data_IF_632805393976
#
_entry.id   IF_632805393976
#
_cell.length_a   1.000
_cell.length_b   1.000
_cell.length_c   1.000
_cell.angle_alpha   90.00
_cell.angle_beta   90.00
_cell.angle_gamma   90.00
#
_symmetry.space_group_name_H-M   'P 1'
#
loop_
_entity.id
_entity.type
_entity.pdbx_description
1 polymer ?
#
# COMPACT_ATOMS: atom_id res chain seq x y z
N UNK A 1 0.44 -11.35 -24.48
CA UNK A 1 1.11 -10.32 -23.87
C UNK A 1 0.09 -9.50 -22.81
N UNK A 2 -0.08 -9.45 -21.91
CA UNK A 2 -0.95 -9.07 -20.80
C UNK A 2 -0.53 -7.37 -20.77
N UNK A 3 -1.86 -6.70 -20.42
CA UNK A 3 -1.72 -5.00 -20.18
C UNK A 3 -1.92 -4.75 -18.55
N UNK A 4 -1.01 -4.23 -18.08
CA UNK A 4 -1.73 -3.98 -16.57
C UNK A 4 -1.29 -2.93 -16.28
N UNK A 5 -2.00 -1.67 -15.39
CA UNK A 5 -1.75 -0.44 -14.50
C UNK A 5 -1.16 -1.23 -13.72
N UNK A 6 -0.09 0.24 -13.29
CA UNK A 6 0.41 -0.01 -11.61
C UNK A 6 0.58 1.53 -11.28
N UNK A 7 -0.17 1.92 -9.97
CA UNK A 7 -0.51 3.29 -9.15
C UNK A 7 1.07 2.99 -8.60
N UNK A 8 1.59 4.23 -8.19
CA UNK A 8 2.78 4.46 -7.70
C UNK A 8 3.80 3.83 -8.21
N UNK A 9 3.90 3.97 -9.42
CA UNK A 9 5.29 3.24 -10.24
C UNK A 9 6.53 3.82 -10.38
N UNK A 10 6.53 5.10 -9.88
CA UNK A 10 7.72 5.46 -9.39
C UNK A 10 8.34 5.03 -8.40
N UNK A 11 7.58 4.65 -7.16
CA UNK A 11 7.83 4.45 -6.08
C UNK A 11 8.68 2.76 -6.15
N UNK A 12 9.34 2.89 -5.04
CA UNK A 12 10.05 1.24 -4.94
C UNK A 12 9.74 0.20 -5.10
N UNK A 13 8.38 -0.27 -4.39
CA UNK A 13 7.79 -1.20 -4.52
C UNK A 13 6.66 -1.29 -6.24
N UNK A 14 6.29 -0.03 -6.91
CA UNK A 14 5.93 -0.23 -8.28
C UNK A 14 6.65 -0.36 -9.05
N UNK A 15 8.00 0.47 -8.96
CA UNK A 15 9.36 0.00 -9.80
C UNK A 15 9.28 -1.42 -9.94
N UNK A 16 9.61 -2.08 -9.13
CA UNK A 16 10.06 -3.23 -9.28
C UNK A 16 8.86 -3.96 -10.34
N UNK A 17 7.72 -3.65 -9.67
CA UNK A 17 6.58 -4.72 -9.91
C UNK A 17 6.40 -3.93 -11.49
N UNK A 18 6.85 -2.91 -11.99
CA UNK A 18 6.60 -2.44 -13.88
C UNK A 18 7.80 -3.31 -14.27
N UNK A 19 9.06 -3.44 -13.58
CA UNK A 19 10.00 -3.91 -14.06
C UNK A 19 9.66 -5.41 -14.09
N UNK A 20 9.15 -6.41 -13.29
CA UNK A 20 9.25 -7.82 -13.13
C UNK A 20 7.99 -7.96 -14.55
N UNK A 21 6.88 -7.33 -14.66
CA UNK A 21 6.29 -7.41 -14.99
C UNK A 21 6.70 -6.95 -16.71
N UNK A 22 6.65 -6.40 -17.01
CA UNK A 22 8.17 -5.86 -18.56
C UNK A 22 9.09 -7.33 -18.48
N UNK A 23 9.65 -7.14 -18.00
CA UNK A 23 10.56 -8.43 -18.02
C UNK A 23 10.11 -9.90 -18.31
N UNK A 24 9.04 -9.98 -18.07
CA UNK A 24 7.54 -11.43 -18.13
C UNK A 24 7.12 -11.03 -19.43
N UNK A 25 7.67 -10.14 -20.34
CA UNK A 25 7.00 -9.73 -21.86
C UNK A 25 5.45 -9.48 -21.92
N UNK A 26 5.09 -8.67 -20.61
CA UNK A 26 3.84 -7.73 -20.42
C UNK A 26 3.80 -6.57 -20.59
N UNK A 27 2.98 -5.81 -21.17
CA UNK A 27 2.74 -4.24 -20.96
C UNK A 27 2.55 -3.73 -20.01
N UNK A 28 3.13 -2.09 -19.64
CA UNK A 28 2.92 -2.11 -18.24
C UNK A 28 2.47 -0.49 -18.58
N UNK A 29 1.52 0.17 -18.16
CA UNK A 29 1.10 1.61 -17.80
C UNK A 29 1.52 2.15 -16.19
N UNK A 30 2.43 2.78 -16.13
CA UNK A 30 2.09 3.57 -14.58
C UNK A 30 1.38 5.12 -14.60
N UNK A 31 1.36 4.80 -13.56
CA UNK A 31 0.55 6.28 -12.98
C UNK A 31 1.32 6.70 -11.76
N UNK A 32 1.75 7.85 -11.61
CA UNK A 32 2.28 8.33 -9.89
C UNK A 32 2.21 9.70 -10.30
N UNK A 33 2.56 10.34 -9.70
CA UNK A 33 2.22 12.09 -8.89
C UNK A 33 3.74 12.85 -10.36
N UNK A 34 4.50 11.98 -10.42
CA UNK A 34 5.26 12.66 -11.66
C UNK A 34 5.85 11.71 -12.62
N UNK A 35 5.95 12.23 -13.97
CA UNK A 35 6.87 11.15 -14.95
C UNK A 35 8.07 10.99 -14.78
N UNK A 36 8.68 9.72 -14.63
CA UNK A 36 10.45 9.42 -14.59
C UNK A 36 10.73 9.63 -15.86
N UNK A 37 10.26 9.91 -17.16
CA UNK A 37 10.68 10.20 -18.30
C UNK A 37 10.37 8.94 -19.54
N UNK A 38 10.10 7.96 -18.82
CA UNK A 38 9.17 6.66 -19.43
C UNK A 38 8.55 6.61 -20.55
N UNK A 39 8.24 5.86 -21.79
CA UNK A 39 6.91 6.48 -22.06
C UNK A 39 5.81 6.30 -21.91
N UNK A 40 5.87 5.43 -20.81
CA UNK A 40 4.56 4.99 -20.49
C UNK A 40 4.30 4.96 -19.12
N UNK A 41 4.71 5.73 -18.34
CA UNK A 41 4.42 6.40 -17.06
C UNK A 41 3.74 7.94 -17.16
N UNK A 42 3.00 8.20 -16.63
CA UNK A 42 2.26 9.19 -16.57
C UNK A 42 2.01 9.60 -15.54
N UNK A 43 2.10 11.13 -15.72
CA UNK A 43 2.34 11.44 -14.11
C UNK A 43 0.72 12.03 -13.80
N UNK A 44 -0.07 11.91 -12.85
CA UNK A 44 -1.22 12.19 -12.23
C UNK A 44 -1.17 11.49 -11.15
N UNK A 45 -2.16 13.18 -9.96
CA UNK A 45 -1.68 12.99 -8.60
C UNK A 45 -3.29 11.88 -8.72
N UNK A 46 -3.74 10.88 -7.28
CA UNK A 46 -4.09 9.91 -7.11
C UNK A 46 -5.77 10.71 -6.13
N UNK A 47 -5.36 11.82 -5.92
CA UNK A 47 -6.05 12.94 -5.29
C UNK A 47 -6.75 13.77 -6.09
N UNK A 48 -6.41 14.29 -7.21
CA UNK A 48 -7.03 15.08 -8.16
C UNK A 48 -7.97 14.23 -9.21
N UNK A 49 -8.72 14.30 -9.38
CA UNK A 49 -9.87 14.18 -10.06
C UNK A 49 -9.45 14.16 -11.80
N UNK A 50 -9.27 15.41 -11.91
CA UNK A 50 -9.19 15.66 -13.54
C UNK A 50 -7.89 15.50 -13.73
N UNK A 51 -6.46 15.38 -12.71
CA UNK A 51 -5.61 14.32 -13.68
C UNK A 51 -5.64 13.13 -13.91
N UNK A 52 -6.48 12.77 -12.26
CA UNK A 52 -6.68 11.20 -12.63
C UNK A 52 -7.59 10.72 -14.53
N UNK A 53 -8.44 11.62 -14.91
CA UNK A 53 -9.48 11.49 -15.86
C UNK A 53 -8.33 11.94 -17.52
N UNK A 54 -7.64 12.76 -16.96
CA UNK A 54 -6.58 12.96 -18.13
C UNK A 54 -5.36 11.67 -18.27
N UNK A 55 -5.37 10.36 -17.23
CA UNK A 55 -4.35 9.48 -17.48
C UNK A 55 -5.54 8.83 -17.72
N UNK A 56 -6.50 8.43 -17.17
CA UNK A 56 -7.45 7.64 -17.58
C UNK A 56 -7.84 7.34 -19.37
N UNK A 57 -7.42 8.78 -19.85
CA UNK A 57 -8.00 9.25 -21.16
C UNK A 57 -7.10 8.87 -22.39
N UNK A 58 -5.72 8.76 -21.53
CA UNK A 58 -4.39 8.42 -22.20
C UNK A 58 -3.90 7.10 -22.50
N UNK A 59 -4.11 6.46 -20.70
CA UNK A 59 -4.41 4.73 -21.10
C UNK A 59 -5.49 3.87 -21.95
N UNK A 60 -6.68 4.87 -21.91
CA UNK A 60 -7.76 4.40 -23.24
C UNK A 60 -7.25 4.16 -24.27
N UNK A 61 -6.78 5.07 -24.82
CA UNK A 61 -5.95 5.53 -26.48
C UNK A 61 -5.04 4.78 -26.36
N UNK A 62 -4.22 4.42 -25.92
CA UNK A 62 -2.90 3.63 -26.10
C UNK A 62 -3.12 2.11 -25.75
N UNK A 63 -3.77 1.75 -24.41
CA UNK A 63 -4.15 0.38 -24.42
C UNK A 63 -4.97 -0.22 -24.47
N UNK A 64 -6.42 0.67 -25.04
CA UNK A 64 -7.52 -0.04 -24.98
C UNK A 64 -8.44 -0.68 -23.69
N UNK A 65 -7.53 -2.08 -23.90
CA UNK A 65 -7.84 -3.28 -22.66
C UNK A 65 -6.95 -3.08 -21.41
N UNK A 66 -7.13 -3.62 -20.22
CA UNK A 66 -6.31 -3.69 -19.46
C UNK A 66 -6.70 -5.39 -18.67
N UNK A 67 -5.86 -6.22 -18.49
CA UNK A 67 -6.15 -7.67 -17.52
C UNK A 67 -5.49 -7.54 -16.30
N UNK A 68 -5.50 -6.14 -16.17
CA UNK A 68 -5.11 -5.95 -14.28
C UNK A 68 -4.70 -4.99 -13.92
N UNK A 69 -5.14 -4.00 -12.52
CA UNK A 69 -5.00 -2.91 -11.90
C UNK A 69 -3.99 -3.42 -10.96
N UNK A 70 -2.98 -3.02 -10.75
CA UNK A 70 -2.15 -2.91 -9.62
C UNK A 70 -2.07 -1.72 -8.72
N UNK A 71 -2.74 -1.53 -7.33
CA UNK A 71 -2.60 -0.34 -6.28
C UNK A 71 -0.81 -0.59 -5.90
N UNK A 72 -0.37 0.12 -5.82
CA UNK A 72 1.08 0.17 -4.97
C UNK A 72 1.78 1.88 -4.76
N UNK A 73 0.60 2.68 -5.09
CA UNK A 73 0.77 3.78 -4.19
C UNK A 73 0.13 3.64 -3.22
N UNK A 74 0.66 4.84 -2.22
CA UNK A 74 0.36 4.86 -0.42
C UNK A 74 1.41 5.16 0.02
N UNK A 75 1.22 6.24 1.01
CA UNK A 75 2.28 6.71 2.07
C UNK A 75 2.17 6.10 3.42
N UNK A 76 3.11 6.60 3.84
CA UNK A 76 2.74 6.06 5.50
C UNK A 76 3.58 7.12 6.15
N UNK A 77 3.07 7.46 7.25
CA UNK A 77 3.00 8.53 8.34
C UNK A 77 2.86 7.99 9.78
N UNK A 78 3.86 8.64 10.69
CA UNK A 78 3.54 8.32 12.35
C UNK A 78 3.27 9.56 12.67
N UNK A 79 2.08 9.49 13.54
CA UNK A 79 1.41 10.42 14.51
C UNK A 79 1.07 9.75 15.73
N UNK A 80 0.79 10.62 16.73
CA UNK A 80 -0.27 10.62 17.82
C UNK A 80 -1.54 11.38 17.22
N UNK A 81 -2.22 9.97 17.37
CA UNK A 81 -3.70 10.51 16.75
C UNK A 81 -4.49 11.72 17.81
N UNK A 82 -3.76 11.96 19.28
CA UNK A 82 -4.27 12.89 19.86
C UNK A 82 -3.40 14.18 19.63
N UNK A 83 -2.62 14.15 18.83
CA UNK A 83 -2.26 15.52 18.22
C UNK A 83 -1.90 16.10 16.71
N UNK A 84 -2.53 14.78 16.04
CA UNK A 84 -2.22 14.97 14.69
C UNK A 84 -3.56 15.68 13.55
N UNK A 85 -3.30 16.67 12.98
CA UNK A 85 -4.04 17.91 12.64
C UNK A 85 -5.00 16.75 11.67
N UNK A 86 -6.21 17.22 11.27
CA UNK A 86 -7.32 16.94 10.46
C UNK A 86 -6.99 16.53 9.26
N UNK A 87 -5.96 18.04 8.49
CA UNK A 87 -5.24 17.59 6.99
C UNK A 87 -4.38 16.20 6.79
N UNK A 88 -3.52 16.11 7.64
CA UNK A 88 -2.76 15.07 7.89
C UNK A 88 -3.76 13.45 7.79
N UNK A 89 -4.68 13.38 8.56
CA UNK A 89 -5.43 12.18 8.68
C UNK A 89 -6.18 12.57 7.25
N UNK A 90 -6.96 13.32 6.44
CA UNK A 90 -7.63 13.48 5.21
C UNK A 90 -6.62 13.32 4.26
N UNK A 91 -5.56 13.87 4.25
CA UNK A 91 -4.26 13.36 3.33
C UNK A 91 -3.99 12.16 3.21
N UNK A 92 -3.93 11.44 4.49
CA UNK A 92 -3.67 9.93 4.36
C UNK A 92 -4.68 8.84 3.80
N UNK A 93 -5.98 9.29 4.05
CA UNK A 93 -6.78 8.25 3.62
C UNK A 93 -7.60 8.92 1.90
N UNK A 94 -7.16 9.97 1.69
CA UNK A 94 -7.23 11.01 -0.01
C UNK A 94 -6.09 9.91 -0.24
N UNK A 95 -4.97 9.50 -0.29
CA UNK A 95 -3.89 8.68 -0.90
C UNK A 95 -4.31 7.34 -0.77
N UNK A 96 -4.23 6.86 0.77
CA UNK A 96 -4.48 5.45 0.71
C UNK A 96 -5.70 4.48 0.41
N UNK A 97 -7.31 5.54 0.60
CA UNK A 97 -8.08 4.85 0.36
C UNK A 97 -8.91 5.92 -1.17
N UNK A 98 -8.88 6.41 -0.71
CA UNK A 98 -9.67 7.55 -1.52
C UNK A 98 -9.36 7.38 -3.00
N UNK A 99 -8.17 7.47 -3.22
CA UNK A 99 -6.80 6.83 -4.30
C UNK A 99 -7.31 5.88 -5.36
N UNK A 100 -7.03 4.86 -4.21
CA UNK A 100 -7.75 3.27 -4.70
C UNK A 100 -8.71 3.29 -5.54
N UNK A 101 -9.93 4.06 -4.51
CA UNK A 101 -11.49 3.87 -5.01
C UNK A 101 -11.62 5.06 -6.59
N UNK A 102 -11.03 6.06 -6.57
CA UNK A 102 -10.75 6.98 -7.69
C UNK A 102 -10.50 6.22 -8.73
N UNK A 103 -9.36 5.34 -8.89
CA UNK A 103 -8.37 4.60 -9.74
C UNK A 103 -9.58 3.73 -10.28
N UNK A 104 -10.52 3.03 -9.14
CA UNK A 104 -11.11 1.84 -9.42
C UNK A 104 -12.41 2.05 -10.30
N UNK A 105 -12.98 3.15 -9.92
CA UNK A 105 -14.13 3.86 -10.34
C UNK A 105 -13.80 4.55 -11.67
N UNK A 106 -12.15 4.72 -12.17
CA UNK A 106 -12.57 5.21 -13.25
C UNK A 106 -11.89 3.75 -14.29
N UNK A 107 -11.02 3.24 -14.00
CA UNK A 107 -10.02 1.92 -14.70
C UNK A 107 -10.85 0.85 -14.72
N UNK A 108 -11.95 0.20 -13.67
CA UNK A 108 -12.36 -0.86 -13.96
C UNK A 108 -13.20 -0.75 -15.22
N UNK A 109 -13.83 0.04 -15.72
CA UNK A 109 -14.74 -0.47 -17.39
C UNK A 109 -13.39 -0.74 -18.18
N UNK A 110 -12.13 -0.61 -18.25
CA UNK A 110 -11.09 -1.19 -19.05
C UNK A 110 -11.06 -2.80 -18.95
N UNK A 111 -11.58 -3.09 -17.84
CA UNK A 111 -10.69 -4.42 -17.65
C UNK A 111 -11.65 -5.61 -18.50
N UNK A 112 -10.28 -6.44 -19.21
CA UNK A 112 -10.99 -7.53 -19.53
C UNK A 112 -11.54 -8.75 -18.78
N UNK A 113 -12.06 -9.93 -19.38
CA UNK A 113 -13.09 -11.06 -19.01
C UNK A 113 -11.46 -11.46 -17.90
N UNK A 114 -12.20 -12.15 -16.76
CA UNK A 114 -11.29 -12.93 -16.00
C UNK A 114 -10.05 -12.21 -15.63
N UNK A 115 -10.05 -10.71 -15.49
CA UNK A 115 -8.72 -9.65 -15.25
C UNK A 115 -8.74 -9.81 -13.39
N UNK A 116 -7.61 -9.16 -13.25
CA UNK A 116 -7.40 -8.50 -11.73
C UNK A 116 -7.02 -7.38 -10.97
N UNK A 117 -7.90 -7.30 -10.08
CA UNK A 117 -7.40 -5.75 -9.12
C UNK A 117 -6.73 -6.64 -7.93
N UNK A 118 -5.12 -5.76 -7.96
CA UNK A 118 -4.48 -6.28 -7.03
C UNK A 118 -3.61 -5.09 -5.85
N UNK A 119 -3.91 -5.20 -4.83
CA UNK A 119 -4.27 -3.66 -4.08
C UNK A 119 -3.09 -4.42 -2.73
N UNK A 120 -1.96 -3.34 -2.64
CA UNK A 120 -1.53 -3.31 -1.80
C UNK A 120 -1.69 -2.86 0.04
N UNK A 121 -1.70 -3.72 0.57
CA UNK A 121 -2.55 -3.42 1.76
C UNK A 121 -0.63 -3.56 2.71
N UNK A 122 -0.85 -3.92 3.91
CA UNK A 122 -0.13 -3.93 5.09
C UNK A 122 0.11 -5.10 5.82
N UNK A 123 0.97 -5.63 6.67
CA UNK A 123 0.88 -6.42 7.90
C UNK A 123 0.45 -6.01 8.71
N UNK A 124 0.01 -4.95 8.98
CA UNK A 124 -0.57 -4.08 10.04
C UNK A 124 -2.10 -4.01 9.76
N UNK A 125 -2.56 -4.03 8.69
CA UNK A 125 -3.78 -3.83 8.33
C UNK A 125 -4.67 -4.57 9.44
N UNK A 126 -5.10 -6.66 9.74
CA UNK A 126 -5.39 -6.86 10.08
C UNK A 126 -4.95 -6.66 11.53
N UNK A 127 -3.89 -6.23 11.86
CA UNK A 127 -3.55 -6.70 13.28
C UNK A 127 -3.90 -5.26 14.17
N UNK A 128 -3.89 -5.33 15.70
CA UNK A 128 -4.14 -4.31 16.44
C UNK A 128 -2.73 -2.75 16.29
N UNK A 129 -2.97 -1.67 16.11
CA UNK A 129 -2.46 -1.07 16.16
C UNK A 129 -1.23 -0.77 16.93
N UNK A 130 -0.08 -0.41 16.63
CA UNK A 130 0.88 -0.19 17.89
C UNK A 130 0.62 1.48 18.09
N UNK A 131 1.20 2.11 19.23
CA UNK A 131 1.14 3.44 19.44
C UNK A 131 1.97 3.84 18.42
N UNK A 132 1.17 5.35 17.63
CA UNK A 132 1.80 6.23 16.95
C UNK A 132 1.57 5.95 15.04
N UNK A 133 1.47 4.14 15.28
CA UNK A 133 1.11 4.20 13.21
C UNK A 133 -0.49 3.96 13.42
N UNK A 134 -0.74 4.88 13.99
CA UNK A 134 -2.61 4.46 14.14
C UNK A 134 -3.26 4.96 12.74
N UNK A 135 -3.24 5.99 12.06
CA UNK A 135 -3.36 6.56 10.97
C UNK A 135 -3.49 5.31 9.98
N UNK A 136 -1.77 5.33 9.94
CA UNK A 136 -1.45 4.51 8.66
C UNK A 136 -2.02 3.03 8.63
N UNK A 137 -2.07 2.40 9.96
CA UNK A 137 -2.62 1.18 10.17
C UNK A 137 -4.54 1.15 9.85
N UNK A 138 -5.33 2.05 10.45
CA UNK A 138 -6.68 2.35 10.21
C UNK A 138 -6.97 2.75 8.62
N UNK A 139 -5.83 3.51 7.82
CA UNK A 139 -6.29 3.61 6.22
C UNK A 139 -6.15 2.16 5.80
N UNK A 140 -5.48 1.10 5.83
CA UNK A 140 -5.21 0.28 5.43
C UNK A 140 -5.87 -0.93 5.75
N UNK A 141 -6.22 -0.69 7.21
CA UNK A 141 -7.74 -1.79 8.01
C UNK A 141 -8.99 -1.15 6.82
N UNK A 142 -9.43 -0.28 6.43
CA UNK A 142 -10.58 0.59 5.75
C UNK A 142 -10.15 0.05 4.05
N UNK A 143 -8.85 -0.63 3.87
CA UNK A 143 -8.80 -0.64 2.64
C UNK A 143 -8.69 -1.77 2.36
N UNK A 144 -8.54 -2.70 3.56
CA UNK A 144 -8.97 -4.15 3.38
C UNK A 144 -10.31 -4.46 3.19
N UNK A 145 -11.32 -3.63 3.77
CA UNK A 145 -12.80 -3.96 4.11
C UNK A 145 -13.91 -3.67 2.51
N UNK A 146 -13.08 -2.16 2.01
CA UNK A 146 -12.97 -1.68 1.07
C UNK A 146 -12.77 -2.95 -0.02
N UNK A 147 -11.24 -3.57 -0.26
CA UNK A 147 -11.00 -4.51 -1.02
C UNK A 147 -11.69 -5.98 -0.78
N UNK A 148 -12.44 -6.28 0.42
CA UNK A 148 -13.23 -7.13 0.69
C UNK A 148 -14.94 -7.22 -0.24
N UNK A 149 -14.89 -5.90 0.33
CA UNK A 149 -16.01 -5.36 -0.85
C UNK A 149 -16.16 -5.34 -1.96
N UNK A 150 -15.10 -4.82 -2.56
CA UNK A 150 -14.99 -4.85 -3.93
C UNK A 150 -14.85 -6.19 -4.78
N UNK A 151 -14.16 -7.27 -3.61
CA UNK A 151 -14.43 -8.52 -4.48
C UNK A 151 -15.58 -9.49 -4.69
N UNK A 152 -16.93 -9.05 -3.44
CA UNK A 152 -17.70 -9.56 -3.87
C UNK A 152 -18.44 -9.10 -4.78
N UNK A 153 -18.26 -7.98 -5.26
CA UNK A 153 -19.30 -7.25 -6.62
C UNK A 153 -18.28 -7.75 -7.66
N UNK A 154 -17.03 -7.34 -7.90
CA UNK A 154 -16.69 -7.72 -8.98
C UNK A 154 -16.31 -9.49 -9.44
N UNK A 155 -16.42 -10.60 -8.30
CA UNK A 155 -16.56 -12.25 -8.12
C UNK A 155 -17.99 -12.07 -9.75
N UNK A 156 -18.68 -11.33 -9.35
CA UNK A 156 -20.30 -11.35 -10.22
C UNK A 156 -20.05 -10.81 -11.93
N UNK A 157 -18.99 -10.46 -12.13
CA UNK A 157 -18.60 -10.07 -13.35
C UNK A 157 -17.44 -10.95 -13.81
N UNK A 158 -16.51 -12.14 -12.97
CA UNK A 158 -15.88 -12.47 -13.47
C UNK A 158 -13.89 -12.20 -12.86
N UNK A 159 -14.05 -11.07 -12.15
CA UNK A 159 -12.82 -10.92 -12.17
C UNK A 159 -12.18 -10.78 -10.74
N UNK A 160 -10.98 -11.05 -9.91
CA UNK A 160 -10.56 -11.27 -8.87
C UNK A 160 -10.39 -10.03 -8.33
N UNK A 161 -10.26 -9.89 -7.23
CA UNK A 161 -9.33 -8.62 -6.44
C UNK A 161 -8.73 -9.20 -5.08
N UNK A 162 -7.56 -9.38 -5.67
CA UNK A 162 -5.98 -9.78 -4.37
C UNK A 162 -5.83 -8.65 -3.80
N UNK A 163 -5.58 -9.20 -2.60
CA UNK A 163 -4.61 -8.38 -1.37
C UNK A 163 -3.07 -8.94 -1.22
N UNK A 164 -2.48 -7.70 -0.81
CA UNK A 164 -1.14 -8.45 -0.54
C UNK A 164 -0.77 -7.56 0.52
N UNK A 165 -0.06 -8.16 1.63
CA UNK A 165 -0.05 -7.82 3.19
C UNK A 165 1.85 -7.59 2.70
N UNK A 166 2.62 -6.71 2.44
CA UNK A 166 3.73 -6.81 3.13
C UNK A 166 3.94 -6.61 4.81
N UNK A 167 4.89 -7.09 5.17
CA UNK A 167 5.58 -6.30 6.17
C UNK A 167 7.22 -5.14 5.77
N UNK A 168 8.03 -5.08 5.97
CA UNK A 168 9.32 -4.24 5.50
C UNK A 168 9.52 -4.51 4.42
N UNK A 169 9.42 -3.69 3.49
CA UNK A 169 10.28 -3.96 2.45
C UNK A 169 11.03 -2.65 1.75
N UNK A 170 12.64 -2.97 1.31
CA UNK A 170 13.34 -2.23 1.44
C UNK A 170 13.09 -1.27 0.12
N UNK A 171 12.71 0.11 0.46
CA UNK A 171 12.39 0.94 -0.76
C UNK A 171 12.60 2.34 -0.03
N UNK A 172 12.51 3.23 -1.10
CA UNK A 172 12.70 4.27 -0.34
C UNK A 172 11.68 5.13 0.66
N UNK A 173 10.84 4.33 0.49
CA UNK A 173 9.79 4.81 1.86
C UNK A 173 10.56 4.47 3.33
N UNK A 174 11.58 3.73 3.24
CA UNK A 174 12.41 3.42 4.91
C UNK A 174 12.78 4.72 5.33
N UNK A 175 13.74 4.93 4.48
CA UNK A 175 14.59 6.39 4.97
C UNK A 175 13.53 7.55 5.12
N UNK A 176 12.33 7.86 4.46
CA UNK A 176 11.24 8.61 4.32
C UNK A 176 10.47 8.05 5.63
N UNK A 177 10.47 7.42 6.27
CA UNK A 177 9.91 6.36 7.29
C UNK A 177 10.69 7.57 8.34
N UNK A 178 12.03 7.01 8.47
CA UNK A 178 13.03 7.39 9.30
C UNK A 178 12.65 9.19 10.07
N UNK A 179 13.18 9.87 8.49
CA UNK A 179 12.89 11.31 8.86
C UNK A 179 11.38 11.80 9.53
N UNK A 180 10.42 11.07 8.87
CA UNK A 180 8.88 11.53 9.75
C UNK A 180 8.98 10.77 10.73
N UNK A 181 9.97 9.59 11.42
CA UNK A 181 9.81 9.09 12.89
C UNK A 181 10.81 10.06 13.83
N UNK A 182 11.58 10.76 13.33
CA UNK A 182 12.34 11.87 13.87
C UNK A 182 11.73 12.99 14.07
N UNK A 183 11.00 13.61 12.78
CA UNK A 183 10.18 14.81 12.85
C UNK A 183 9.05 14.39 13.92
N UNK A 184 8.69 13.23 14.36
CA UNK A 184 7.71 13.00 15.24
C UNK A 184 8.00 13.16 16.50
N UNK A 185 9.41 12.78 16.98
CA UNK A 185 10.19 12.47 18.07
C UNK A 185 10.09 13.94 18.45
N UNK A 186 10.68 14.83 17.70
CA UNK A 186 10.74 16.49 17.62
C UNK A 186 9.75 17.11 17.84
N UNK A 187 8.35 16.90 17.22
CA UNK A 187 6.99 17.44 17.43
C UNK A 187 6.29 17.30 18.28
N UNK A 188 6.47 16.45 18.81
CA UNK A 188 5.20 15.61 19.72
C UNK A 188 5.31 16.21 21.22
N UNK A 189 4.49 17.23 21.80
CA UNK A 189 4.09 17.61 22.97
C UNK A 189 3.76 17.01 23.91
N UNK A 190 3.08 15.76 23.84
CA UNK A 190 2.35 14.60 24.84
C UNK A 190 3.21 13.59 25.23
N UNK A 191 3.94 12.70 23.80
CA UNK A 191 4.63 12.20 24.00
C UNK A 191 6.64 12.11 23.81
N UNK A 192 6.78 12.86 24.46
CA UNK A 192 8.50 13.01 24.12
C UNK A 192 9.21 11.95 24.18
N UNK A 193 8.95 11.35 25.66
CA UNK A 193 9.96 10.06 25.94
C UNK A 193 9.34 8.73 25.73
N UNK A 194 8.13 9.02 24.95
CA UNK A 194 7.20 7.39 24.48
C UNK A 194 7.53 7.45 23.34
N UNK A 195 8.03 8.75 22.37
CA UNK A 195 8.61 8.80 21.35
C UNK A 195 9.41 8.56 20.76
N UNK A 196 10.87 8.76 21.95
CA UNK A 196 12.04 8.23 21.43
C UNK A 196 12.03 6.83 21.88
N UNK A 197 11.43 6.15 22.56
CA UNK A 197 11.08 4.66 23.26
C UNK A 197 11.01 3.68 21.80
N UNK A 198 9.59 4.37 21.23
CA UNK A 198 9.06 4.19 20.06
C UNK A 198 9.94 4.04 19.04
N UNK A 199 10.84 4.80 19.04
CA UNK A 199 12.26 4.94 17.58
C UNK A 199 13.01 3.72 17.54
N UNK A 200 13.82 3.26 19.03
CA UNK A 200 14.01 2.23 18.94
C UNK A 200 13.71 0.92 19.06
N UNK A 201 12.24 0.58 18.71
CA UNK A 201 11.55 -0.32 18.42
C UNK A 201 11.39 -0.50 16.94
N UNK A 202 10.83 0.62 16.37
CA UNK A 202 10.90 0.66 15.27
C UNK A 202 12.07 0.52 14.43
N UNK A 203 13.33 0.48 14.44
CA UNK A 203 14.57 0.56 14.58
C UNK A 203 15.16 -1.27 14.46
N UNK A 204 14.35 -1.49 15.26
CA UNK A 204 14.89 -2.74 15.40
C UNK A 204 13.48 -3.81 14.16
N UNK A 205 12.65 -3.66 14.08
CA UNK A 205 11.40 -3.90 13.06
C UNK A 205 11.76 -3.93 11.73
N UNK A 206 12.07 -2.59 11.04
CA UNK A 206 12.50 -2.23 10.08
C UNK A 206 13.66 -2.57 9.76
N UNK A 207 14.70 -3.63 10.36
CA UNK A 207 15.75 -3.81 10.56
C UNK A 207 16.04 -5.11 9.54
N UNK A 208 14.47 -5.69 9.42
CA UNK A 208 14.32 -7.13 9.11
C UNK A 208 13.19 -7.05 8.05
N UNK A 209 13.90 -6.12 6.67
CA UNK A 209 13.68 -6.06 5.67
C UNK A 209 13.45 -6.59 4.66
N UNK A 210 13.07 -7.18 3.53
CA UNK A 210 13.47 -7.59 2.14
C UNK A 210 12.93 -6.72 1.00
N UNK A 211 13.83 -7.34 -0.41
CA UNK A 211 13.52 -6.67 -1.62
C UNK A 211 13.23 -6.60 -2.22
N UNK A 212 12.45 -5.02 -2.69
CA UNK A 212 11.17 -5.22 -3.56
C UNK A 212 10.79 -6.14 -4.62
N UNK A 213 11.80 -6.81 -5.35
CA UNK A 213 11.71 -8.21 -6.24
C UNK A 213 10.78 -9.42 -5.50
N UNK A 214 11.24 -9.16 -4.15
CA UNK A 214 10.38 -10.81 -3.88
C UNK A 214 9.46 -10.23 -3.79
N UNK A 215 8.37 -9.14 -3.80
CA UNK A 215 7.23 -8.79 -3.38
C UNK A 215 6.95 -8.82 -4.37
N UNK A 216 7.39 -7.98 -6.30
CA UNK A 216 6.98 -8.04 -7.51
C UNK A 216 6.81 -9.72 -8.10
N UNK A 217 7.91 -10.18 -7.87
CA UNK A 217 7.94 -11.78 -8.01
C UNK A 217 6.73 -12.60 -7.36
N UNK A 218 5.90 -12.33 -6.36
CA UNK A 218 4.64 -12.82 -5.66
C UNK A 218 3.49 -11.90 -6.29
N UNK A 219 3.86 -10.93 -7.01
CA UNK A 219 2.37 -10.03 -7.28
C UNK A 219 2.29 -10.79 -8.49
N UNK A 220 3.21 -10.57 -9.39
CA UNK A 220 3.40 -11.11 -10.98
C UNK A 220 3.10 -12.67 -10.86
N UNK A 221 2.83 -13.35 -10.19
CA UNK A 221 2.84 -15.25 -9.65
C UNK A 221 1.28 -15.24 -9.60
N UNK A 222 0.64 -14.12 -8.30
CA UNK A 222 -0.83 -13.95 -7.98
C UNK A 222 -1.57 -13.62 -9.24
N UNK A 223 -1.08 -12.72 -10.16
CA UNK A 223 -1.56 -12.19 -11.97
C UNK A 223 -1.53 -13.25 -12.31
N UNK A 224 -0.73 -14.13 -12.95
CA UNK A 224 -0.98 -15.41 -13.49
C UNK A 224 -1.36 -16.64 -13.21
N UNK A 225 -1.68 -16.72 -11.70
CA UNK A 225 -2.56 -17.75 -11.32
C UNK A 225 -3.70 -17.97 -11.65
N UNK A 226 -4.16 -19.33 -12.17
CA UNK A 226 -5.32 -20.07 -12.65
C UNK A 226 -6.43 -19.61 -11.12
N UNK A 227 -6.06 -19.63 -10.39
CA UNK A 227 -6.67 -19.71 -9.00
C UNK A 227 -6.17 -18.75 -7.95
N UNK A 228 -6.29 -17.59 -7.95
CA UNK A 228 -5.29 -16.69 -7.00
C UNK A 228 -5.51 -17.27 -5.17
N UNK A 229 -4.46 -16.85 -5.10
CA UNK A 229 -5.48 -16.84 -3.02
C UNK A 229 -5.44 -15.31 -2.91
N UNK A 230 -6.23 -14.88 -2.27
CA UNK A 230 -7.57 -13.56 -1.81
C UNK A 230 -6.44 -12.88 -1.21
N UNK A 231 -5.29 -13.23 -0.49
CA UNK A 231 -4.04 -12.74 0.31
C UNK A 231 -2.58 -13.42 0.29
N UNK A 232 -1.93 -12.55 -0.10
CA UNK A 232 -0.79 -12.49 -0.47
C UNK A 232 0.04 -11.95 1.06
N UNK A 233 0.85 -12.78 1.69
CA UNK A 233 0.79 -12.18 2.94
C UNK A 233 3.53 -12.11 2.58
N UNK A 234 3.59 -11.21 2.43
CA UNK A 234 5.12 -11.20 2.34
C UNK A 234 5.99 -10.83 3.73
N UNK A 235 7.02 -11.22 4.47
CA UNK A 235 8.02 -10.72 5.06
C UNK A 235 7.02 -10.31 6.43
N UNK A 236 6.32 -11.34 7.11
CA UNK A 236 5.54 -10.66 8.12
C UNK A 236 6.66 -10.71 9.39
N UNK A 237 6.27 -9.66 10.44
CA UNK A 237 7.19 -10.06 11.20
C UNK A 237 6.26 -10.75 12.81
N UNK A 238 7.40 -11.63 13.15
CA UNK A 238 6.88 -12.65 13.97
C UNK A 238 6.88 -11.92 15.41
N UNK A 239 7.25 -10.98 16.03
CA UNK A 239 7.05 -10.20 16.79
C UNK A 239 5.92 -9.43 17.12
N UNK A 240 5.25 -8.70 16.28
CA UNK A 240 3.75 -8.43 16.03
C UNK A 240 3.21 -9.35 16.18
N UNK A 241 2.90 -11.18 14.99
CA UNK A 241 2.29 -11.69 15.41
C UNK A 241 1.88 -12.13 16.49
N UNK A 242 3.39 -12.70 17.54
CA UNK A 242 3.15 -12.70 19.07
C UNK A 242 2.54 -11.99 19.65
N UNK A 243 2.77 -10.79 19.76
CA UNK A 243 2.17 -9.53 20.22
C UNK A 243 0.55 -9.57 20.40
N UNK A 244 0.15 -10.13 19.07
CA UNK A 244 -1.24 -9.64 18.65
C UNK A 244 -1.78 -11.29 18.99
N UNK A 245 -1.34 -12.68 19.62
CA UNK A 245 -1.79 -13.52 19.71
C UNK A 245 -1.96 -13.30 21.59
N UNK A 246 -1.81 -12.36 21.85
CA UNK A 246 -1.89 -12.50 23.63
C UNK A 246 -3.28 -11.87 23.90
N UNK A 247 -3.96 -11.77 25.21
CA UNK A 247 -5.22 -10.86 25.16
C UNK A 247 -4.76 -9.58 25.28
N UNK A 248 -5.73 -8.87 25.28
CA UNK A 248 -5.57 -7.23 24.79
C UNK A 248 -5.26 -6.99 26.28
N UNK A 249 -5.69 -7.16 27.26
CA UNK A 249 -5.26 -6.62 28.23
C UNK A 249 -3.20 -6.81 28.67
N UNK A 250 -2.78 -8.10 28.31
CA UNK A 250 -1.60 -8.34 28.24
C UNK A 250 -0.94 -7.43 27.05
N UNK A 251 -1.43 -7.24 26.07
CA UNK A 251 -0.89 -6.27 24.58
C UNK A 251 -0.78 -5.06 24.92
N UNK A 252 -1.83 -4.89 25.85
CA UNK A 252 -1.61 -2.89 26.38
C UNK A 252 -0.80 -3.25 27.63
N UNK A 253 -0.50 -4.01 28.20
CA UNK A 253 0.43 -3.88 29.28
C UNK A 253 1.64 -4.01 28.86
N UNK A 254 2.30 -5.44 27.88
CA UNK A 254 4.00 -4.95 27.20
C UNK A 254 4.07 -3.94 26.51
N UNK A 255 3.09 -3.54 25.50
CA UNK A 255 3.16 -2.21 25.07
C UNK A 255 3.57 -0.65 25.77
N UNK A 256 3.17 -0.36 27.42
CA UNK A 256 3.04 0.46 28.01
C UNK A 256 4.51 -0.21 28.78
N UNK A 257 4.75 -1.15 29.36
CA UNK A 257 6.19 -1.45 29.68
C UNK A 257 7.60 -1.21 28.81
N UNK A 258 7.45 -1.01 26.91
CA UNK A 258 8.27 -0.90 26.29
C UNK A 258 8.46 0.60 25.67
N UNK A 259 7.33 1.02 26.20
CA UNK A 259 7.30 1.90 25.42
C UNK A 259 6.70 3.35 26.46
N UNK A 260 6.27 3.25 27.48
CA UNK A 260 5.40 3.64 28.53
C UNK A 260 6.39 4.52 29.82
#
# INVERSE_FOLDING_TARGET
MAKYLVTGANGGMGRAICKALTAAGDEVWGIDKAADGSARVIAADLTDSGSLEAAFNQVRAEAGALDGIIHAAGIYDLFSLAEISEDAITRDFNVNLFGVYRVNKLFLPLLNENSRVVIISSELAPLEPLPFTGVYAVTKAALEKYAAALRMELQLLGHNVVVVRPGAVKTDMLPASVDKLERFCAETRLYPVNAERFRKVVDRVEARNVPPEKLAKKITRALKARRPRLVYKINRNPLLLMLNALPKRMQLWVIRKAIG
#
